data_IF_275494916152
#
_entry.id   IF_275494916152
#
_cell.length_a   1.000
_cell.length_b   1.000
_cell.length_c   1.000
_cell.angle_alpha   90.00
_cell.angle_beta   90.00
_cell.angle_gamma   90.00
#
_symmetry.space_group_name_H-M   'P 1'
#
loop_
_entity.id
_entity.type
_entity.pdbx_description
1 polymer ?
#
# COMPACT_ATOMS: atom_id res chain seq x y z
N UNK A 1 20.81 7.54 -12.77
CA UNK A 1 20.58 6.33 -12.73
C UNK A 1 20.80 5.21 -13.87
N UNK A 2 22.05 4.63 -13.09
CA UNK A 2 22.35 3.42 -14.48
C UNK A 2 20.63 2.17 -14.53
N UNK A 3 21.08 1.67 -15.66
CA UNK A 3 20.19 0.69 -16.01
C UNK A 3 19.88 -0.53 -14.48
N UNK A 4 21.33 -0.61 -14.01
CA UNK A 4 21.57 -1.78 -12.81
C UNK A 4 20.87 -1.43 -11.75
N UNK A 5 20.61 -0.17 -11.57
CA UNK A 5 20.23 0.31 -10.63
C UNK A 5 18.45 0.24 -10.31
N UNK A 6 18.24 0.34 -11.36
CA UNK A 6 16.54 0.46 -11.76
C UNK A 6 15.72 -1.26 -11.95
N UNK A 7 16.67 -2.21 -12.18
CA UNK A 7 17.05 -3.31 -12.21
C UNK A 7 16.97 -3.87 -11.02
N UNK A 8 18.07 -3.55 -10.18
CA UNK A 8 17.83 -3.60 -8.52
C UNK A 8 16.98 -3.78 -7.78
N UNK A 9 16.33 -1.96 -8.04
CA UNK A 9 15.19 -1.72 -7.12
C UNK A 9 13.88 -2.54 -7.54
N UNK A 10 13.53 -2.73 -8.70
CA UNK A 10 12.93 -3.28 -9.51
C UNK A 10 12.47 -4.84 -8.53
N UNK A 11 13.85 -5.75 -8.46
CA UNK A 11 13.32 -7.21 -7.60
C UNK A 11 13.11 -6.57 -6.54
N UNK A 12 14.05 -5.52 -5.68
CA UNK A 12 13.76 -5.25 -4.53
C UNK A 12 11.98 -5.00 -4.29
N UNK A 13 11.04 -4.35 -5.00
CA UNK A 13 10.01 -4.27 -5.07
C UNK A 13 9.42 -5.54 -4.63
N UNK A 14 9.47 -5.91 -5.98
CA UNK A 14 8.96 -7.61 -6.25
C UNK A 14 8.86 -8.05 -5.16
N UNK A 15 10.04 -8.44 -4.23
CA UNK A 15 10.26 -9.13 -3.45
C UNK A 15 9.41 -8.91 -1.79
N UNK A 16 9.81 -7.46 -1.78
CA UNK A 16 8.85 -6.82 -0.89
C UNK A 16 7.02 -6.61 -0.89
N UNK A 17 7.16 -6.83 -2.52
CA UNK A 17 5.66 -7.11 -2.96
C UNK A 17 4.96 -8.08 -2.55
N UNK A 18 5.79 -9.12 -2.49
CA UNK A 18 5.10 -10.59 -1.84
C UNK A 18 5.61 -11.42 -0.61
N UNK A 19 6.05 -10.24 0.23
CA UNK A 19 6.05 -10.09 1.44
C UNK A 19 4.74 -9.25 2.74
N UNK A 20 4.44 -10.11 3.88
CA UNK A 20 3.58 -9.31 4.63
C UNK A 20 3.85 -7.96 5.67
N UNK A 21 5.57 -7.92 5.71
CA UNK A 21 6.38 -6.91 6.57
C UNK A 21 5.49 -5.28 5.77
N UNK A 22 5.48 -4.76 4.66
CA UNK A 22 4.88 -3.84 4.46
C UNK A 22 3.75 -3.26 4.60
N UNK A 23 2.91 -4.28 4.95
CA UNK A 23 1.61 -4.37 4.71
C UNK A 23 1.64 -3.84 6.50
N UNK A 24 1.91 -4.82 7.03
CA UNK A 24 1.88 -4.80 8.65
C UNK A 24 3.21 -3.37 9.35
N UNK A 25 3.83 -3.14 8.64
CA UNK A 25 4.51 -1.60 8.97
C UNK A 25 3.49 -0.44 9.08
N UNK A 26 2.73 -0.73 7.58
CA UNK A 26 1.60 0.18 7.19
C UNK A 26 0.62 0.16 8.19
N UNK A 27 0.35 -0.85 9.27
CA UNK A 27 -0.54 -0.54 9.67
C UNK A 27 -0.09 -0.49 11.12
N UNK A 28 0.94 -0.87 11.41
CA UNK A 28 1.61 -0.01 12.92
C UNK A 28 1.55 1.33 12.33
N UNK A 29 1.62 1.78 11.69
CA UNK A 29 1.84 3.70 11.18
C UNK A 29 0.34 3.90 11.53
N UNK A 30 -0.41 3.52 10.87
CA UNK A 30 -1.79 3.71 11.00
C UNK A 30 -2.43 3.68 12.29
N UNK A 31 -2.03 2.82 13.21
CA UNK A 31 -2.07 2.32 14.66
C UNK A 31 -1.62 3.53 15.80
N UNK A 32 -0.37 4.03 15.23
CA UNK A 32 0.09 5.21 15.72
C UNK A 32 -0.56 6.18 15.42
N UNK A 33 -0.55 6.41 14.22
CA UNK A 33 -1.86 7.47 13.80
C UNK A 33 -2.76 7.62 13.80
N UNK A 34 -3.63 6.75 14.83
CA UNK A 34 -5.23 6.76 15.72
C UNK A 34 -4.71 7.10 16.77
N UNK A 35 -3.66 7.39 17.18
CA UNK A 35 -3.23 7.81 19.01
C UNK A 35 -2.71 9.36 18.57
N UNK A 36 -2.20 9.92 17.34
CA UNK A 36 -1.70 11.27 17.45
C UNK A 36 -3.51 12.35 16.57
N UNK A 37 -4.11 10.95 16.02
CA UNK A 37 -5.46 12.37 15.89
C UNK A 37 -6.15 12.41 17.17
N UNK A 38 -6.06 11.51 18.42
CA UNK A 38 -7.07 11.50 19.23
C UNK A 38 -6.13 12.96 20.11
N UNK A 39 -5.29 12.90 20.26
CA UNK A 39 -4.35 13.98 20.65
C UNK A 39 -4.41 15.64 19.39
N UNK A 40 -5.32 15.07 18.13
CA UNK A 40 -5.89 16.79 17.63
C UNK A 40 -4.82 17.22 16.62
N UNK A 41 -3.51 15.92 16.03
CA UNK A 41 -2.71 16.39 15.46
C UNK A 41 -3.29 16.91 13.86
N UNK A 42 -3.01 18.02 12.96
CA UNK A 42 -3.25 18.65 12.06
C UNK A 42 -3.29 17.61 10.45
N UNK A 43 -4.71 18.14 10.08
CA UNK A 43 -4.47 16.83 8.69
C UNK A 43 -4.76 16.10 8.69
N UNK A 44 -4.52 15.27 9.89
CA UNK A 44 -4.70 13.53 9.88
C UNK A 44 -6.07 13.22 9.95
N UNK A 45 -6.62 12.01 9.11
CA UNK A 45 -7.82 11.61 9.21
C UNK A 45 -8.38 11.27 10.39
N UNK A 46 -10.07 11.44 10.39
CA UNK A 46 -10.89 11.08 11.93
C UNK A 46 -10.55 9.42 12.01
N UNK A 47 -10.45 9.51 13.38
CA UNK A 47 -10.48 8.33 14.28
C UNK A 47 -10.87 7.27 13.62
N UNK A 48 -12.17 6.83 13.09
CA UNK A 48 -12.87 5.70 12.36
C UNK A 48 -12.41 5.34 11.71
N UNK A 49 -11.96 6.44 10.44
CA UNK A 49 -11.15 6.15 9.24
C UNK A 49 -9.95 5.87 9.43
N UNK A 50 -8.77 6.17 10.23
CA UNK A 50 -7.61 5.46 10.57
C UNK A 50 -7.79 4.29 11.00
N UNK A 51 -8.70 3.81 11.82
CA UNK A 51 -9.05 2.21 12.63
C UNK A 51 -9.57 1.62 11.56
N UNK A 52 -10.25 2.15 10.33
CA UNK A 52 -10.89 0.89 9.33
C UNK A 52 -9.25 0.39 8.28
N UNK A 53 -8.30 1.67 8.21
CA UNK A 53 -7.39 1.30 7.56
C UNK A 53 -6.49 0.93 8.09
N UNK A 54 -6.07 0.83 9.07
CA UNK A 54 -5.38 -0.23 10.18
C UNK A 54 -5.81 -1.55 10.29
N UNK A 55 -6.92 -1.77 10.34
CA UNK A 55 -7.09 -3.32 10.09
C UNK A 55 -7.48 -3.98 9.03
N UNK A 56 -7.83 -3.09 7.97
CA UNK A 56 -7.85 -3.51 6.50
C UNK A 56 -6.37 -3.90 6.33
N UNK A 57 -5.34 -2.77 6.62
CA UNK A 57 -3.85 -3.25 6.58
C UNK A 57 -3.33 -4.40 7.04
N UNK A 58 -3.63 -4.49 8.38
CA UNK A 58 -3.43 -5.87 9.20
C UNK A 58 -3.73 -6.96 8.29
N UNK A 59 -5.22 -6.89 8.16
CA UNK A 59 -5.65 -8.39 7.78
C UNK A 59 -5.12 -8.36 5.99
N UNK A 60 -4.65 -7.09 5.41
CA UNK A 60 -4.14 -7.59 4.31
C UNK A 60 -2.68 -8.32 4.00
N UNK A 61 -1.83 -7.88 4.99
CA UNK A 61 -0.53 -8.73 5.54
C UNK A 61 -0.88 -9.89 5.83
N UNK A 62 -1.51 -10.49 6.76
CA UNK A 62 -2.30 -11.62 6.91
C UNK A 62 -2.77 -12.74 5.43
N UNK A 63 -3.46 -11.64 4.80
CA UNK A 63 -3.87 -12.59 3.62
C UNK A 63 -2.80 -12.44 2.41
N UNK A 64 -1.58 -11.74 2.42
CA UNK A 64 -0.42 -11.84 1.83
C UNK A 64 0.46 -13.53 2.36
N UNK A 65 -0.05 -13.83 3.69
CA UNK A 65 0.67 -15.19 3.79
C UNK A 65 0.25 -16.26 3.71
N UNK A 66 -1.18 -16.35 3.06
CA UNK A 66 -1.89 -17.57 2.61
C UNK A 66 -2.13 -17.06 0.98
N UNK A 67 -2.39 -16.02 0.30
CA UNK A 67 -1.92 -15.58 -0.66
C UNK A 67 -1.40 -14.41 -1.27
N UNK A 68 -0.06 -14.39 -1.96
CA UNK A 68 0.76 -12.99 -1.64
C UNK A 68 -0.41 -12.02 -2.98
N UNK A 69 -0.68 -12.62 -4.01
CA UNK A 69 -1.40 -12.23 -5.19
C UNK A 69 -2.39 -11.55 -4.54
N UNK A 70 -3.62 -12.03 -3.61
CA UNK A 70 -4.89 -11.53 -3.02
C UNK A 70 -4.23 -10.29 -1.94
N UNK A 71 -3.25 -10.40 -1.35
CA UNK A 71 -2.60 -9.74 -0.35
C UNK A 71 -2.46 -8.10 -1.02
N UNK A 72 -1.57 -8.34 -1.76
CA UNK A 72 -0.91 -7.21 -3.12
C UNK A 72 -1.92 -6.57 -3.76
N UNK A 73 -2.97 -7.00 -3.92
CA UNK A 73 -4.32 -6.56 -4.48
C UNK A 73 -5.02 -5.51 -3.34
N UNK A 74 -5.20 -6.11 -2.25
CA UNK A 74 -5.88 -5.65 -1.05
C UNK A 74 -4.87 -4.42 -1.05
N UNK A 75 -4.09 -4.60 -0.37
CA UNK A 75 -2.95 -3.64 0.11
C UNK A 75 -2.94 -1.74 -1.04
N UNK A 76 -2.90 -2.55 -2.61
CA UNK A 76 -2.53 -1.48 -3.41
C UNK A 76 -3.89 -0.42 -3.55
N UNK A 77 -5.31 -1.28 -3.46
CA UNK A 77 -6.52 -0.72 -3.69
C UNK A 77 -6.78 0.02 -2.27
N UNK A 78 -6.02 -0.25 -1.15
CA UNK A 78 -6.60 0.28 0.22
C UNK A 78 -5.74 1.79 0.10
N UNK A 79 -3.78 1.40 0.03
CA UNK A 79 -3.43 2.51 -0.48
C UNK A 79 -3.51 3.65 -0.95
N UNK A 80 -4.27 3.63 -2.71
CA UNK A 80 -4.67 4.01 -3.75
C UNK A 80 -6.11 4.87 -2.73
N UNK A 81 -6.81 4.47 -2.05
CA UNK A 81 -8.05 4.79 -1.16
C UNK A 81 -7.67 6.06 -0.18
N UNK A 82 -6.32 5.28 0.22
CA UNK A 82 -6.54 6.67 1.37
C UNK A 82 -5.78 7.85 0.74
N UNK A 83 -4.74 7.80 0.06
CA UNK A 83 -4.30 8.71 -0.48
C UNK A 83 -5.21 9.97 -1.29
N UNK A 84 -6.56 9.13 -1.99
CA UNK A 84 -7.67 10.05 -2.58
C UNK A 84 -8.14 10.29 -1.38
N UNK A 85 -8.12 10.11 -0.67
CA UNK A 85 -9.18 10.56 0.40
C UNK A 85 -8.34 11.62 1.10
N UNK A 86 -7.13 11.62 1.40
CA UNK A 86 -6.16 11.83 2.73
C UNK A 86 -5.05 12.48 2.06
N UNK A 87 -4.26 12.53 0.95
CA UNK A 87 -3.42 12.93 0.59
C UNK A 87 -3.29 15.10 0.59
N UNK A 88 -4.53 15.32 -0.30
CA UNK A 88 -4.83 17.03 -0.11
C UNK A 88 -5.04 17.70 0.96
N UNK A 89 -5.53 17.03 1.99
CA UNK A 89 -5.30 17.73 3.45
C UNK A 89 -4.27 17.66 3.97
N UNK A 90 -3.47 16.14 3.66
CA UNK A 90 -1.95 16.08 4.35
C UNK A 90 -1.46 17.46 4.08
N UNK A 91 -1.28 17.60 2.66
CA UNK A 91 -0.40 18.41 1.95
C UNK A 91 -1.06 20.00 2.30
N UNK A 92 -2.57 20.58 2.46
CA UNK A 92 -2.33 21.84 2.67
C UNK A 92 -2.58 22.03 4.57
N UNK A 93 -2.56 20.99 4.89
CA UNK A 93 -2.33 21.30 6.70
C UNK A 93 -1.04 20.94 7.02
N UNK A 94 0.12 20.60 6.17
CA UNK A 94 1.32 20.47 6.71
C UNK A 94 1.40 20.12 7.30
N UNK A 95 0.46 19.30 8.01
CA UNK A 95 1.29 18.31 9.51
C UNK A 95 2.25 17.53 9.24
N UNK A 96 3.72 17.48 9.81
CA UNK A 96 4.21 16.33 9.56
C UNK A 96 4.02 14.98 9.81
N UNK A 97 2.83 14.29 10.92
CA UNK A 97 2.22 13.51 10.96
C UNK A 97 1.18 12.97 9.85
N UNK A 98 0.92 13.68 9.25
CA UNK A 98 -0.29 13.47 8.18
C UNK A 98 0.84 12.67 6.89
N UNK A 99 1.70 13.96 6.09
CA UNK A 99 2.47 14.05 5.33
C UNK A 99 3.52 12.29 5.90
N UNK A 100 3.71 11.78 6.93
CA UNK A 100 4.60 11.29 6.65
C UNK A 100 3.88 9.88 6.60
N UNK A 101 2.57 9.79 7.47
CA UNK A 101 1.03 8.54 6.95
C UNK A 101 0.89 8.80 4.92
N UNK A 102 1.34 9.74 4.57
CA UNK A 102 1.08 10.04 3.39
C UNK A 102 1.86 9.44 2.39
N UNK A 103 3.24 9.29 2.51
CA UNK A 103 4.55 9.21 2.76
C UNK A 103 4.77 7.36 2.87
N UNK A 104 4.02 6.73 4.16
CA UNK A 104 4.29 5.32 4.22
C UNK A 104 3.10 4.72 3.01
N UNK A 105 2.16 5.39 3.17
CA UNK A 105 0.73 4.71 1.76
C UNK A 105 1.44 4.66 0.50
N UNK A 106 2.36 6.07 0.17
CA UNK A 106 2.72 6.21 -1.48
C UNK A 106 3.73 5.37 -1.17
N UNK A 107 4.81 4.80 -0.68
CA UNK A 107 6.00 3.72 -0.95
C UNK A 107 5.20 2.21 -0.83
N UNK A 108 4.05 2.32 0.45
CA UNK A 108 3.55 1.05 -0.11
C UNK A 108 2.86 0.70 -1.20
N UNK A 109 2.20 1.70 -1.45
CA UNK A 109 1.51 1.25 -3.26
C UNK A 109 2.45 1.55 -4.15
N UNK A 110 4.07 1.96 -4.05
CA UNK A 110 5.12 1.52 -4.77
C UNK A 110 5.70 0.34 -4.99
N UNK A 111 5.38 -0.36 -3.65
CA UNK A 111 5.83 -1.80 -3.50
C UNK A 111 4.74 -2.90 -4.15
N UNK A 112 3.25 -2.75 -3.60
CA UNK A 112 2.43 -4.02 -3.69
C UNK A 112 1.81 -3.10 -5.10
N UNK A 113 1.79 -2.21 -5.58
CA UNK A 113 1.33 -2.09 -7.38
C UNK A 113 2.32 -2.35 -8.22
N UNK A 114 3.47 -1.95 -8.31
CA UNK A 114 4.34 -2.59 -9.05
C UNK A 114 4.16 -4.22 -9.31
N UNK A 115 4.06 -5.11 -8.22
CA UNK A 115 4.03 -6.34 -8.22
C UNK A 115 2.63 -6.63 -8.74
N UNK A 116 1.41 -6.25 -8.41
CA UNK A 116 0.14 -6.32 -8.73
C UNK A 116 -0.24 -6.30 -10.51
N UNK A 117 0.45 -4.90 -10.52
CA UNK A 117 -0.09 -4.51 -12.38
C UNK A 117 0.61 -5.26 -13.12
N UNK A 118 2.12 -5.92 -12.35
CA UNK A 118 2.85 -7.19 -13.63
C UNK A 118 1.78 -8.47 -13.12
N UNK A 119 0.83 -8.49 -12.44
CA UNK A 119 -0.12 -10.11 -12.18
C UNK A 119 -0.64 -10.03 -13.28
N UNK A 120 -1.45 -8.96 -13.30
CA UNK A 120 -3.05 -8.87 -13.92
C UNK A 120 -2.38 -8.72 -15.53
N UNK A 121 -1.33 -8.07 -15.57
CA UNK A 121 -1.31 -8.32 -17.10
C UNK A 121 -0.69 -9.33 -17.91
N UNK A 122 0.63 -10.72 -16.70
CA UNK A 122 0.04 -11.63 -17.23
C UNK A 122 -1.08 -12.79 -17.14
N UNK A 123 -2.21 -12.52 -15.94
CA UNK A 123 -3.57 -13.40 -16.57
C UNK A 123 -4.18 -12.58 -17.76
N UNK A 124 -4.24 -11.00 -17.86
CA UNK A 124 -4.76 -10.93 -19.33
C UNK A 124 -3.99 -11.57 -20.55
N UNK A 125 -2.83 -12.08 -20.52
CA UNK A 125 -2.25 -12.45 -21.53
C UNK A 125 -2.77 -13.84 -21.45
N UNK A 126 -2.85 -14.42 -20.21
CA UNK A 126 -3.21 -16.14 -20.01
C UNK A 126 -4.63 -16.47 -20.70
N UNK A 127 -5.63 -15.54 -20.72
CA UNK A 127 -6.93 -15.24 -21.19
C UNK A 127 -7.08 -15.65 -22.78
N UNK A 128 -6.01 -14.48 -23.28
CA UNK A 128 -5.87 -14.20 -24.51
C UNK A 128 -5.90 -15.20 -25.46
N UNK A 129 -5.09 -16.76 -24.42
CA UNK A 129 -4.65 -17.89 -25.57
C UNK A 129 -5.68 -18.71 -25.58
N UNK A 130 -6.86 -18.81 -26.73
CA UNK A 130 -7.92 -19.94 -26.72
C UNK A 130 -7.00 -21.34 -26.60
N UNK A 131 -7.06 -21.94 -25.77
CA UNK A 131 -6.57 -23.61 -25.67
C UNK A 131 -7.61 -23.91 -26.84
N UNK A 132 -7.34 -24.24 -27.89
CA UNK A 132 -7.81 -25.07 -29.27
C UNK A 132 -6.96 -26.21 -29.22
N UNK A 133 -7.74 -27.02 -28.21
CA UNK A 133 -7.35 -29.01 -28.87
C UNK A 133 -8.46 -29.32 -29.40
#
# INVERSE_FOLDING_TARGET
>A
MSTSDVAGLRRELERLGKSPYPAWITSGALFVGNGLTLLKHPGLPPFVQLSGFWLIFGFSGYATTKDWQNGAGISTAWSMSYLFLNAKRAVKSRGPAALALTSVMLGNLAIYGTTWWNISDQDSMAIKVPTIR
#
